data_IF_943234146132
#
_entry.id   IF_943234146132
#
_cell.length_a   1.000
_cell.length_b   1.000
_cell.length_c   1.000
_cell.angle_alpha   90.00
_cell.angle_beta   90.00
_cell.angle_gamma   90.00
#
_symmetry.space_group_name_H-M   'P 1'
#
loop_
_entity.id
_entity.type
_entity.pdbx_description
1 polymer ?
#
# COMPACT_ATOMS: atom_id res chain seq x y z
N UNK A 1 30.50 -7.79 9.45
CA UNK A 1 29.52 -7.80 8.54
C UNK A 1 29.61 -8.78 7.81
N UNK A 2 28.30 -9.93 7.25
CA UNK A 2 28.05 -10.33 6.62
C UNK A 2 27.64 -9.91 5.23
N UNK A 3 27.81 -11.22 3.76
CA UNK A 3 28.16 -10.53 2.48
C UNK A 3 26.88 -9.91 2.30
N UNK A 4 26.72 -8.66 0.93
CA UNK A 4 26.05 -8.24 0.91
C UNK A 4 25.33 -9.07 0.25
N UNK A 5 23.90 -8.93 0.51
CA UNK A 5 22.69 -9.92 -0.66
C UNK A 5 22.22 -9.27 -1.57
N UNK A 6 21.85 -10.31 -2.90
CA UNK A 6 21.45 -9.92 -3.83
C UNK A 6 19.80 -10.47 -3.69
N UNK A 7 18.89 -9.04 -3.65
CA UNK A 7 17.58 -9.21 -3.75
C UNK A 7 17.11 -8.74 -4.82
N UNK A 8 16.29 -9.41 -5.13
CA UNK A 8 15.06 -9.12 -6.66
C UNK A 8 13.76 -8.49 -6.26
N UNK A 9 13.40 -7.46 -6.35
CA UNK A 9 12.47 -6.76 -6.41
C UNK A 9 11.19 -7.17 -7.31
N UNK A 10 10.17 -7.19 -7.68
CA UNK A 10 9.52 -7.50 -9.05
C UNK A 10 7.88 -6.89 -8.70
N UNK A 11 8.36 -5.71 -9.33
CA UNK A 11 7.06 -4.70 -9.64
C UNK A 11 6.15 -4.37 -11.09
N UNK A 12 5.06 -4.12 -11.12
CA UNK A 12 4.48 -3.44 -12.22
C UNK A 12 3.99 -1.76 -12.13
N UNK A 13 4.20 -1.14 -12.42
CA UNK A 13 4.34 0.17 -12.51
C UNK A 13 3.91 1.00 -13.91
N UNK A 14 3.00 1.70 -13.92
CA UNK A 14 2.62 1.99 -15.88
C UNK A 14 2.22 3.07 -15.74
N UNK A 15 1.99 4.01 -14.50
CA UNK A 15 1.50 5.50 -14.14
C UNK A 15 2.63 5.99 -13.31
N UNK A 16 2.78 7.52 -13.28
CA UNK A 16 3.45 8.41 -12.24
C UNK A 16 2.78 9.49 -12.53
N UNK A 17 2.59 10.55 -11.13
CA UNK A 17 3.24 10.07 -9.42
C UNK A 17 2.24 8.40 -9.40
N UNK A 18 3.42 7.68 -8.46
CA UNK A 18 2.55 6.83 -7.56
C UNK A 18 2.02 7.32 -5.85
N UNK A 19 1.26 7.01 -5.59
CA UNK A 19 0.87 7.01 -4.12
C UNK A 19 2.71 7.05 -3.14
N UNK A 20 2.42 7.91 -2.31
CA UNK A 20 3.90 7.44 -0.93
C UNK A 20 3.89 6.70 -0.86
N UNK A 21 3.03 5.96 0.03
CA UNK A 21 2.87 4.74 0.56
C UNK A 21 3.49 3.60 0.32
N UNK A 22 2.92 3.25 -1.59
CA UNK A 22 3.32 2.35 -2.52
C UNK A 22 4.79 2.40 -2.90
N UNK A 23 4.94 3.68 -2.77
CA UNK A 23 6.75 4.23 -3.37
C UNK A 23 7.83 3.69 -2.25
N UNK A 24 7.17 4.27 -0.81
CA UNK A 24 7.89 3.87 0.26
C UNK A 24 8.13 2.39 0.46
N UNK A 25 6.82 1.61 0.52
CA UNK A 25 6.82 0.38 0.44
C UNK A 25 7.83 -0.48 -0.80
N UNK A 26 7.46 -0.23 -1.85
CA UNK A 26 8.36 -0.51 -2.90
C UNK A 26 10.01 -0.30 -2.56
N UNK A 27 10.15 0.90 -2.48
CA UNK A 27 11.81 0.78 -1.93
C UNK A 27 12.73 0.94 -0.89
N UNK A 28 11.54 0.20 0.36
CA UNK A 28 11.97 -0.47 1.53
C UNK A 28 13.03 -0.85 1.73
N UNK A 29 13.58 -2.34 0.82
CA UNK A 29 14.29 -3.07 0.98
C UNK A 29 15.84 -2.11 0.81
N UNK A 30 15.47 -1.06 -0.40
CA UNK A 30 17.02 -0.29 -1.14
C UNK A 30 17.45 0.65 0.28
N UNK A 31 16.34 1.50 0.90
CA UNK A 31 16.66 2.47 1.88
C UNK A 31 16.77 1.83 2.92
N UNK A 32 16.69 0.75 3.46
CA UNK A 32 16.81 -0.01 4.90
C UNK A 32 18.13 -1.23 4.98
N UNK A 33 18.34 -1.61 3.66
CA UNK A 33 19.41 -2.35 3.88
C UNK A 33 20.83 -1.98 2.75
N UNK A 34 21.98 -2.60 3.24
CA UNK A 34 23.32 -2.55 2.31
C UNK A 34 23.19 -3.58 1.40
N UNK A 35 22.07 -4.13 1.20
CA UNK A 35 21.79 -5.18 0.63
C UNK A 35 22.19 -4.32 -1.22
N UNK A 36 22.70 -5.54 -2.06
CA UNK A 36 22.44 -5.08 -3.72
C UNK A 36 20.80 -5.52 -3.68
N UNK A 37 20.07 -4.41 -4.18
CA UNK A 37 18.54 -4.64 -4.30
C UNK A 37 18.12 -4.16 -5.63
N UNK A 38 17.84 -5.28 -6.41
CA UNK A 38 17.73 -5.34 -8.17
C UNK A 38 15.87 -4.80 -8.05
N UNK A 39 15.49 -4.11 -9.01
CA UNK A 39 14.45 -3.88 -9.31
C UNK A 39 13.77 -3.56 -10.22
N UNK A 40 12.60 -4.52 -10.63
CA UNK A 40 12.20 -4.81 -12.12
C UNK A 40 10.99 -4.92 -12.47
N UNK A 41 10.50 -3.33 -13.35
CA UNK A 41 9.45 -3.16 -13.58
C UNK A 41 9.01 -4.22 -15.06
N UNK A 42 8.10 -5.05 -14.31
CA UNK A 42 7.39 -5.93 -15.89
C UNK A 42 6.13 -5.23 -16.76
N UNK A 43 6.42 -4.02 -16.20
CA UNK A 43 5.39 -3.30 -17.25
C UNK A 43 5.87 -2.81 -18.81
N UNK A 44 7.24 -2.55 -18.24
CA UNK A 44 7.68 -1.97 -19.54
C UNK A 44 9.42 -2.92 -19.70
N UNK A 45 9.69 -4.23 -19.09
CA UNK A 45 11.17 -4.90 -19.67
C UNK A 45 10.72 -6.26 -19.09
N UNK A 46 11.35 -7.21 -19.77
CA UNK A 46 10.98 -8.53 -19.79
C UNK A 46 12.38 -9.01 -18.59
N UNK A 47 12.41 -10.52 -17.86
CA UNK A 47 13.89 -10.87 -17.45
C UNK A 47 14.65 -10.55 -18.18
N UNK A 48 15.92 -10.07 -17.73
CA UNK A 48 17.28 -9.72 -18.30
C UNK A 48 17.37 -11.57 -18.26
N UNK A 49 18.54 -11.83 -19.53
CA UNK A 49 18.72 -12.73 -20.07
C UNK A 49 19.97 -13.65 -18.97
N UNK A 50 20.82 -12.27 -18.60
CA UNK A 50 21.75 -12.07 -18.18
C UNK A 50 21.53 -12.78 -16.44
N UNK A 51 20.69 -12.27 -16.05
CA UNK A 51 19.55 -12.96 -14.53
C UNK A 51 20.10 -14.34 -14.07
N UNK A 52 20.17 -14.90 -14.98
CA UNK A 52 20.43 -16.43 -15.05
C UNK A 52 22.01 -16.98 -14.62
N UNK A 53 22.61 -15.45 -14.26
CA UNK A 53 24.05 -15.79 -13.91
C UNK A 53 24.40 -15.11 -12.63
N UNK A 54 23.20 -13.95 -12.05
CA UNK A 54 23.22 -13.49 -10.99
C UNK A 54 22.72 -14.43 -10.07
N UNK A 55 23.29 -15.09 -8.63
CA UNK A 55 22.73 -16.14 -7.94
C UNK A 55 21.34 -14.95 -6.85
N UNK A 56 20.59 -14.85 -7.39
CA UNK A 56 19.53 -14.40 -5.89
C UNK A 56 19.37 -14.67 -4.77
N UNK A 57 19.52 -14.30 -3.31
CA UNK A 57 19.09 -14.33 -2.41
C UNK A 57 17.67 -14.89 -2.23
N UNK A 58 17.07 -13.67 -2.63
CA UNK A 58 15.87 -13.26 -2.64
C UNK A 58 15.18 -12.76 -3.39
N UNK A 59 13.50 -13.35 -4.02
CA UNK A 59 13.04 -12.91 -4.82
C UNK A 59 11.75 -12.29 -4.19
N UNK A 60 11.77 -11.11 -4.22
CA UNK A 60 10.21 -10.34 -3.48
C UNK A 60 8.74 -9.87 -4.71
N UNK A 61 8.14 -10.63 -4.45
CA UNK A 61 6.86 -10.49 -5.34
C UNK A 61 6.19 -9.17 -4.47
N UNK A 62 6.33 -7.82 -4.71
CA UNK A 62 5.81 -6.83 -4.02
C UNK A 62 4.48 -6.61 -3.84
N UNK A 63 3.72 -5.85 -3.48
CA UNK A 63 2.37 -5.50 -3.62
C UNK A 63 1.98 -4.75 -5.05
N UNK A 64 2.57 -3.96 -5.37
CA UNK A 64 2.31 -3.38 -6.96
C UNK A 64 2.43 -4.12 -7.74
N UNK A 65 3.34 -5.46 -7.84
CA UNK A 65 2.70 -6.45 -8.74
C UNK A 65 1.74 -7.57 -8.55
N UNK A 66 1.40 -7.68 -7.27
CA UNK A 66 0.71 -8.91 -6.80
C UNK A 66 -1.03 -8.25 -6.98
N UNK A 67 -1.20 -6.92 -6.79
CA UNK A 67 -2.44 -6.21 -7.00
C UNK A 67 -2.74 -5.99 -8.44
N UNK A 68 -2.16 -6.50 -9.61
CA UNK A 68 -2.18 -6.46 -10.67
C UNK A 68 -3.29 -7.66 -10.81
N UNK A 69 -3.66 -8.47 -10.28
CA UNK A 69 -4.29 -10.00 -10.07
C UNK A 69 -5.62 -9.55 -10.34
N UNK A 70 -6.21 -8.72 -9.49
CA UNK A 70 -7.69 -8.10 -9.88
C UNK A 70 -8.22 -7.64 -11.52
N UNK A 71 -7.19 -7.97 -12.43
CA UNK A 71 -7.37 -7.91 -13.76
C UNK A 71 -6.80 -8.80 -14.59
N UNK A 72 -7.16 -9.89 -15.09
CA UNK A 72 -6.96 -10.75 -15.80
C UNK A 72 -6.08 -10.67 -16.92
N UNK A 73 -6.67 -9.53 -17.45
CA UNK A 73 -5.70 -9.16 -19.09
C UNK A 73 -4.56 -8.40 -18.72
N UNK A 74 -4.26 -7.89 -17.38
CA UNK A 74 -3.15 -7.15 -16.96
C UNK A 74 -2.52 -8.31 -16.65
N UNK A 75 -2.84 -8.94 -15.68
CA UNK A 75 -2.29 -9.72 -14.67
C UNK A 75 -0.98 -10.78 -15.36
N UNK A 76 -1.60 -11.37 -16.64
CA UNK A 76 -1.28 -12.68 -17.53
C UNK A 76 0.09 -12.09 -17.84
N UNK A 77 -0.42 -10.97 -18.83
CA UNK A 77 0.87 -10.69 -19.86
C UNK A 77 2.24 -10.36 -18.89
N UNK A 78 1.93 -9.67 -17.47
CA UNK A 78 2.79 -9.50 -16.46
C UNK A 78 3.66 -11.10 -15.70
N UNK A 79 2.56 -12.17 -15.35
CA UNK A 79 3.29 -13.16 -15.14
C UNK A 79 3.82 -13.98 -16.35
N UNK A 80 3.48 -14.10 -17.65
CA UNK A 80 4.48 -15.02 -19.09
C UNK A 80 5.91 -14.14 -18.41
N UNK A 81 6.11 -12.81 -18.51
CA UNK A 81 7.36 -12.15 -18.32
C UNK A 81 7.90 -12.40 -17.25
N UNK A 82 7.30 -13.05 -15.96
CA UNK A 82 8.04 -12.83 -14.39
C UNK A 82 8.05 -14.67 -14.49
N UNK A 83 7.85 -15.45 -15.52
CA UNK A 83 7.97 -16.94 -15.13
C UNK A 83 9.05 -17.38 -15.47
N UNK A 84 10.27 -17.10 -15.95
CA UNK A 84 11.74 -17.31 -16.07
C UNK A 84 12.18 -17.01 -14.70
N UNK A 85 11.81 -16.73 -13.62
CA UNK A 85 12.35 -16.51 -12.15
C UNK A 85 11.59 -17.98 -11.35
N UNK A 86 10.75 -18.35 -12.27
CA UNK A 86 10.61 -20.06 -11.31
C UNK A 86 11.64 -20.98 -11.11
N UNK A 87 12.41 -20.40 -12.00
CA UNK A 87 13.86 -21.57 -12.54
C UNK A 87 15.16 -21.04 -11.07
N UNK A 88 14.35 -20.05 -10.48
CA UNK A 88 15.30 -19.81 -9.61
C UNK A 88 15.52 -20.34 -8.30
N UNK A 89 16.78 -20.69 -7.69
CA UNK A 89 16.96 -21.25 -6.41
C UNK A 89 16.66 -20.02 -5.33
N UNK A 90 16.40 -19.36 -5.23
CA UNK A 90 16.40 -17.67 -4.21
C UNK A 90 14.96 -17.89 -3.70
N UNK A 91 15.16 -17.58 -2.32
CA UNK A 91 13.79 -17.64 -1.38
C UNK A 91 12.56 -16.75 -2.14
N UNK A 92 11.61 -17.17 -2.38
CA UNK A 92 10.69 -16.40 -2.79
C UNK A 92 9.68 -16.13 -1.71
N UNK A 93 9.44 -14.65 -1.69
CA UNK A 93 8.63 -14.47 -1.02
C UNK A 93 7.14 -13.35 -1.79
N UNK A 94 6.44 -13.76 -1.07
CA UNK A 94 4.98 -12.52 -1.62
C UNK A 94 4.66 -11.57 -0.25
N UNK A 95 4.54 -10.21 -0.93
CA UNK A 95 3.95 -9.19 0.06
C UNK A 95 2.25 -8.92 -0.49
N UNK A 96 1.36 -9.80 -0.43
CA UNK A 96 -0.08 -9.72 -1.05
C UNK A 96 -0.63 -8.09 -0.22
N UNK A 97 -1.73 -7.74 -0.77
CA UNK A 97 -2.32 -6.67 -0.31
C UNK A 97 -3.88 -7.23 -0.67
N UNK A 98 -4.93 -6.58 0.01
CA UNK A 98 -6.07 -6.80 -0.55
C UNK A 98 -6.62 -8.22 -1.02
N UNK A 99 -6.06 -9.41 -0.27
CA UNK A 99 -6.25 -11.03 0.02
C UNK A 99 -7.71 -11.64 -0.11
N UNK A 100 -8.65 -10.71 0.53
CA UNK A 100 -10.07 -10.92 0.32
C UNK A 100 -10.39 -11.21 -1.24
N UNK A 101 -9.95 -10.61 -2.07
CA UNK A 101 -10.30 -10.97 -3.35
C UNK A 101 -9.37 -11.43 -4.35
N UNK A 102 -9.84 -12.10 -5.41
CA UNK A 102 -8.87 -12.68 -6.32
C UNK A 102 -7.78 -14.16 -5.40
N UNK A 103 -8.44 -14.77 -4.32
CA UNK A 103 -7.62 -16.01 -3.63
C UNK A 103 -7.05 -16.94 -4.50
N UNK A 104 -7.91 -17.57 -5.18
CA UNK A 104 -7.77 -18.19 -6.39
C UNK A 104 -6.43 -18.02 -6.94
N UNK A 105 -6.45 -16.91 -8.02
CA UNK A 105 -5.07 -16.56 -8.34
C UNK A 105 -4.01 -15.97 -7.72
N UNK A 106 -4.28 -15.60 -6.30
CA UNK A 106 -2.94 -15.97 -5.56
C UNK A 106 -2.76 -17.09 -5.30
N UNK A 107 -3.66 -18.22 -5.03
CA UNK A 107 -3.21 -19.52 -4.72
C UNK A 107 -2.50 -19.88 -5.86
N UNK A 108 -2.60 -19.67 -7.07
CA UNK A 108 -2.33 -20.73 -8.43
C UNK A 108 -1.01 -20.08 -8.33
N UNK A 109 -0.47 -18.74 -8.22
CA UNK A 109 0.57 -17.64 -8.25
C UNK A 109 1.45 -18.38 -7.35
N UNK A 110 0.98 -18.41 -5.99
CA UNK A 110 1.92 -19.00 -5.15
C UNK A 110 2.61 -20.27 -5.49
N UNK A 111 1.86 -21.50 -5.74
CA UNK A 111 2.06 -22.37 -6.29
C UNK A 111 2.96 -22.63 -7.64
N UNK A 112 2.62 -21.96 -8.26
CA UNK A 112 3.15 -21.66 -9.63
C UNK A 112 4.66 -21.13 -9.35
N UNK A 113 4.50 -20.82 -8.60
CA UNK A 113 6.36 -19.90 -8.46
C UNK A 113 6.96 -20.29 -7.07
N UNK A 114 6.46 -21.44 -6.66
CA UNK A 114 7.23 -21.88 -5.35
C UNK A 114 7.07 -21.05 -4.08
N UNK A 115 6.09 -20.01 -3.93
CA UNK A 115 6.30 -19.40 -3.11
C UNK A 115 6.79 -19.77 -2.05
N UNK A 116 7.85 -19.67 -1.24
CA UNK A 116 8.54 -20.13 0.56
C UNK A 116 7.71 -19.58 1.56
N UNK A 117 7.16 -17.92 1.80
CA UNK A 117 6.65 -17.06 2.50
C UNK A 117 6.16 -16.18 2.00
N UNK A 118 4.82 -15.84 2.63
CA UNK A 118 3.46 -15.39 2.45
C UNK A 118 3.87 -14.10 3.50
N UNK A 119 4.21 -12.66 3.68
CA UNK A 119 3.77 -11.34 4.50
C UNK A 119 2.47 -10.81 4.57
N UNK A 120 1.19 -11.14 5.01
CA UNK A 120 0.08 -11.15 4.69
C UNK A 120 -0.01 -10.20 5.66
N UNK A 121 -1.35 -9.49 5.05
CA UNK A 121 -2.10 -8.34 6.24
C UNK A 121 -3.08 -8.80 6.65
N UNK A 122 -3.56 -10.04 6.17
CA UNK A 122 -5.07 -10.19 6.85
C UNK A 122 -4.80 -10.37 8.57
N UNK A 123 -5.88 -10.81 9.24
CA UNK A 123 -5.40 -10.85 10.65
C UNK A 123 -5.58 -12.40 10.62
N UNK A 124 -4.40 -13.14 11.53
CA UNK A 124 -4.10 -14.45 11.62
C UNK A 124 -5.32 -15.30 11.68
N UNK A 125 -6.16 -14.91 12.18
CA UNK A 125 -8.03 -16.00 12.52
C UNK A 125 -8.58 -15.81 11.13
N UNK A 126 -8.02 -15.09 10.11
CA UNK A 126 -8.70 -15.32 8.64
C UNK A 126 -8.29 -16.05 7.64
N UNK A 127 -6.59 -16.43 8.05
CA UNK A 127 -5.92 -17.32 6.68
C UNK A 127 -6.28 -18.87 6.69
N UNK A 128 -7.32 -19.68 7.64
CA UNK A 128 -7.73 -20.89 6.95
C UNK A 128 -8.59 -20.60 5.83
N UNK A 129 -9.65 -19.24 5.78
CA UNK A 129 -10.34 -19.44 4.77
C UNK A 129 -9.64 -18.28 3.33
N UNK A 130 -8.44 -17.75 3.72
CA UNK A 130 -6.98 -17.23 2.60
C UNK A 130 -6.22 -18.40 1.76
N UNK A 131 -5.70 -19.20 2.70
CA UNK A 131 -4.60 -20.01 2.57
C UNK A 131 -5.21 -21.28 2.56
N UNK A 132 -5.28 -22.70 1.99
CA UNK A 132 -5.83 -23.81 2.10
C UNK A 132 -4.25 -24.49 2.55
N UNK A 133 -4.34 -24.78 3.75
CA UNK A 133 -3.07 -25.66 4.44
C UNK A 133 -2.69 -27.00 3.30
N UNK A 134 -3.81 -27.48 3.33
CA UNK A 134 -3.73 -29.34 2.39
C UNK A 134 -3.30 -28.55 0.90
N UNK A 135 -3.30 -27.47 0.31
CA UNK A 135 -2.21 -27.15 -0.96
C UNK A 135 -1.09 -26.50 -0.60
N UNK A 136 -1.20 -25.86 1.09
CA UNK A 136 0.37 -24.96 1.25
C UNK A 136 0.72 -25.73 2.44
N UNK A 137 1.28 -27.45 2.16
CA UNK A 137 1.51 -27.52 4.01
C UNK A 137 3.25 -27.10 3.92
N UNK A 138 3.84 -26.37 3.51
CA UNK A 138 5.11 -25.97 3.34
C UNK A 138 5.14 -24.19 3.66
N UNK A 139 4.27 -23.41 3.26
CA UNK A 139 4.16 -22.42 3.37
C UNK A 139 4.09 -21.74 4.72
N UNK A 140 5.13 -20.85 5.13
CA UNK A 140 5.29 -20.02 5.83
C UNK A 140 4.15 -18.56 5.58
N UNK A 141 3.64 -18.48 6.95
CA UNK A 141 2.65 -16.85 7.43
C UNK A 141 3.32 -16.25 8.14
N UNK A 142 3.50 -15.04 8.13
CA UNK A 142 3.60 -14.22 8.73
C UNK A 142 2.94 -12.56 8.66
N UNK A 143 2.49 -12.40 9.61
CA UNK A 143 1.35 -11.24 9.78
C UNK A 143 2.09 -10.14 9.52
N UNK A 144 1.87 -8.74 8.73
CA UNK A 144 2.69 -7.65 8.98
C UNK A 144 1.03 -6.57 8.47
N UNK A 145 1.89 -5.12 8.85
CA UNK A 145 1.21 -4.18 8.43
C UNK A 145 0.95 -3.93 6.92
N UNK A 146 -0.10 -2.53 6.69
CA UNK A 146 -0.29 -2.30 5.62
C UNK A 146 0.44 -1.54 4.71
N UNK A 147 1.28 -1.00 5.55
CA UNK A 147 1.93 -0.08 5.50
C UNK A 147 3.13 0.79 6.66
N UNK A 148 3.92 1.26 6.88
CA UNK A 148 5.14 1.74 7.74
C UNK A 148 5.60 2.79 7.91
N UNK A 149 5.97 3.46 8.82
CA UNK A 149 6.66 5.14 8.65
C UNK A 149 7.84 5.04 7.77
N UNK A 150 7.70 5.53 7.18
CA UNK A 150 9.63 5.99 6.70
C UNK A 150 10.24 7.19 7.40
N UNK A 151 11.07 7.04 7.52
CA UNK A 151 12.34 7.89 8.54
C UNK A 151 12.22 9.35 7.76
N UNK A 152 12.46 9.46 6.66
CA UNK A 152 12.33 10.52 5.61
C UNK A 152 10.94 11.36 5.36
N UNK A 153 9.95 10.85 5.54
CA UNK A 153 8.65 11.14 5.30
C UNK A 153 8.30 11.55 6.78
N UNK A 154 8.49 10.91 7.86
CA UNK A 154 8.29 11.66 9.08
C UNK A 154 9.05 12.77 9.69
N UNK A 155 10.55 13.37 9.02
CA UNK A 155 11.11 14.46 9.12
C UNK A 155 10.84 15.02 7.94
N UNK A 156 10.14 14.95 7.06
CA UNK A 156 9.43 15.95 6.03
C UNK A 156 8.10 16.39 7.01
N UNK A 157 7.71 16.03 7.20
CA UNK A 157 6.15 15.84 8.12
C UNK A 157 6.74 16.78 9.37
N UNK A 158 7.49 16.91 9.71
CA UNK A 158 8.25 17.46 10.85
C UNK A 158 8.78 18.72 10.68
N UNK A 159 9.38 19.26 9.51
CA UNK A 159 9.83 20.36 8.60
C UNK A 159 8.54 21.11 8.35
N UNK A 160 7.20 20.29 7.49
CA UNK A 160 6.55 20.97 7.45
C UNK A 160 5.80 21.53 8.15
N UNK A 161 5.26 21.02 9.35
CA UNK A 161 4.82 21.24 10.86
C UNK A 161 5.90 22.63 11.43
N UNK A 162 6.35 22.73 11.16
CA UNK A 162 7.30 23.88 11.63
C UNK A 162 7.24 25.24 11.08
N UNK A 163 6.34 25.48 10.01
CA UNK A 163 5.73 26.45 9.32
C UNK A 163 4.64 27.17 10.33
N UNK A 164 4.28 26.31 11.29
CA UNK A 164 3.52 27.13 12.32
C UNK A 164 2.16 27.18 12.05
N UNK A 165 1.44 26.07 10.52
CA UNK A 165 0.00 26.60 10.52
C UNK A 165 -0.59 26.50 11.09
N UNK A 166 -1.98 26.88 11.21
CA UNK A 166 -2.97 26.33 11.75
C UNK A 166 -3.96 25.64 11.60
N UNK A 167 -4.28 24.67 13.28
CA UNK A 167 -5.36 23.74 12.71
C UNK A 167 -6.75 24.36 12.66
N UNK A 168 -7.22 24.91 11.34
CA UNK A 168 -8.40 25.42 11.03
C UNK A 168 -9.50 24.99 10.71
N UNK A 169 -9.08 23.44 10.42
CA UNK A 169 -10.14 22.46 10.02
C UNK A 169 -10.21 21.70 11.59
N UNK A 170 -11.76 21.79 12.20
CA UNK A 170 -12.09 21.15 13.35
C UNK A 170 -11.91 19.19 12.62
N UNK A 171 -12.45 18.53 11.88
CA UNK A 171 -12.76 17.81 11.03
C UNK A 171 -12.17 16.89 9.85
N UNK A 172 -11.71 16.59 9.66
CA UNK A 172 -10.67 16.42 7.96
C UNK A 172 -10.78 14.82 8.09
N UNK A 173 -11.42 14.94 6.61
CA UNK A 173 -11.25 13.23 6.07
C UNK A 173 -11.61 13.50 4.67
N UNK A 174 -10.87 12.40 4.03
CA UNK A 174 -10.61 12.01 2.88
C UNK A 174 -10.73 10.58 2.45
N UNK A 175 -11.66 9.81 1.50
CA UNK A 175 -11.69 8.78 1.58
C UNK A 175 -12.42 8.28 0.17
N UNK A 176 -12.73 7.31 -0.47
CA UNK A 176 -13.10 7.04 -1.37
C UNK A 176 -14.63 6.25 -1.33
N UNK A 177 -15.82 6.10 -2.09
CA UNK A 177 -16.82 5.40 -1.62
C UNK A 177 -16.75 4.32 -1.99
N UNK A 178 -16.89 3.80 -0.93
CA UNK A 178 -16.92 2.00 -0.98
C UNK A 178 -17.79 1.14 -2.06
N UNK A 179 -17.79 -0.06 -2.87
CA UNK A 179 -18.15 0.03 -3.46
C UNK A 179 -19.37 -1.46 -2.54
N UNK A 180 -20.65 -2.20 -2.55
CA UNK A 180 -21.20 -2.97 -2.04
C UNK A 180 -20.25 -4.00 -1.71
N UNK A 181 -19.53 -4.42 -2.73
CA UNK A 181 -18.66 -5.61 -2.93
C UNK A 181 -17.92 -5.81 -1.29
N UNK A 182 -17.36 -5.05 -1.19
CA UNK A 182 -16.72 -4.96 0.51
C UNK A 182 -17.75 -5.07 1.65
N UNK A 183 -19.07 -5.11 1.21
CA UNK A 183 -19.50 -5.72 2.73
C UNK A 183 -20.32 -4.57 3.27
N UNK A 184 -20.81 -4.76 4.57
CA UNK A 184 -21.18 -3.57 5.57
C UNK A 184 -19.84 -3.23 6.26
N UNK A 185 -18.59 -3.22 6.06
CA UNK A 185 -17.55 -2.92 6.40
C UNK A 185 -17.13 -2.01 5.71
N UNK A 186 -17.04 -2.35 4.41
CA UNK A 186 -16.56 -1.40 3.30
C UNK A 186 -17.60 0.15 3.63
N UNK A 187 -18.76 0.05 4.02
CA UNK A 187 -20.08 1.25 3.69
C UNK A 187 -19.41 1.88 5.42
N UNK A 188 -18.75 1.67 6.12
CA UNK A 188 -18.38 2.50 7.44
C UNK A 188 -18.17 3.91 6.94
N UNK A 189 -16.94 3.73 5.91
CA UNK A 189 -16.28 4.83 5.36
C UNK A 189 -17.41 5.85 4.84
N UNK A 190 -18.29 5.78 4.29
CA UNK A 190 -19.21 6.77 3.76
C UNK A 190 -20.18 6.64 4.80
N UNK A 191 -20.61 5.98 5.74
CA UNK A 191 -21.21 6.48 6.81
C UNK A 191 -21.00 7.16 8.25
N UNK A 192 -19.89 7.21 8.14
CA UNK A 192 -19.07 8.12 8.90
C UNK A 192 -18.97 9.46 8.72
N UNK A 193 -18.26 9.56 7.45
CA UNK A 193 -18.37 10.75 6.43
C UNK A 193 -19.51 11.54 6.67
N UNK A 194 -21.04 11.15 6.38
CA UNK A 194 -22.31 11.18 6.14
C UNK A 194 -22.81 12.00 7.29
N UNK A 195 -22.28 11.14 8.50
CA UNK A 195 -22.55 11.55 9.82
C UNK A 195 -22.16 12.66 10.29
N UNK A 196 -20.86 12.79 10.25
CA UNK A 196 -20.53 13.81 10.88
C UNK A 196 -20.48 15.43 10.03
N UNK A 197 -20.77 15.40 8.58
CA UNK A 197 -21.08 16.16 7.69
C UNK A 197 -22.50 16.81 8.26
N UNK A 198 -23.58 15.88 8.65
CA UNK A 198 -24.78 16.64 9.27
C UNK A 198 -24.32 17.13 10.85
N UNK A 199 -23.59 15.81 11.48
CA UNK A 199 -23.78 16.20 12.95
C UNK A 199 -22.99 17.26 13.59
N UNK A 200 -21.78 17.13 12.83
CA UNK A 200 -20.59 18.43 13.32
C UNK A 200 -20.60 19.61 13.33
N UNK A 201 -21.49 20.51 12.35
CA UNK A 201 -22.09 21.81 12.14
C UNK A 201 -22.73 22.61 13.35
N UNK A 202 -23.78 21.65 13.64
CA UNK A 202 -24.37 21.96 15.09
C UNK A 202 -24.03 22.35 15.70
N UNK A 203 -22.48 21.58 16.02
CA UNK A 203 -21.86 21.97 17.45
C UNK A 203 -20.88 23.16 17.11
N UNK A 204 -20.80 23.88 15.82
CA UNK A 204 -19.63 24.56 15.56
C UNK A 204 -18.53 24.28 15.11
N UNK A 205 -18.63 22.82 14.55
CA UNK A 205 -17.40 22.52 14.17
C UNK A 205 -16.70 22.37 12.59
N UNK A 206 -15.86 23.29 11.93
CA UNK A 206 -15.66 22.96 10.78
C UNK A 206 -15.19 21.83 10.47
N UNK A 207 -16.08 21.12 9.06
CA UNK A 207 -15.65 20.19 8.39
C UNK A 207 -14.70 20.31 7.25
N UNK A 208 -13.85 19.68 6.75
CA UNK A 208 -13.41 19.40 5.29
C UNK A 208 -13.50 17.76 5.01
N UNK A 209 -14.43 17.18 4.88
CA UNK A 209 -15.03 15.94 4.39
C UNK A 209 -15.24 15.19 2.94
N UNK A 210 -14.52 14.74 2.13
CA UNK A 210 -14.64 14.32 1.12
C UNK A 210 -14.43 12.99 0.83
N UNK A 211 -15.90 11.95 -0.16
CA UNK A 211 -15.67 10.80 -0.31
C UNK A 211 -15.72 10.36 -1.43
N UNK A 212 -15.33 11.74 -3.00
CA UNK A 212 -14.75 11.74 -4.12
C UNK A 212 -13.48 11.67 -4.32
N UNK A 213 -13.49 11.34 -5.43
CA UNK A 213 -11.98 10.41 -6.01
C UNK A 213 -11.26 11.65 -6.36
N UNK A 214 -11.77 12.53 -6.90
CA UNK A 214 -11.59 14.01 -7.33
C UNK A 214 -10.51 14.86 -6.50
N UNK A 215 -11.04 14.77 -5.11
CA UNK A 215 -10.44 15.55 -4.11
C UNK A 215 -9.05 14.46 -3.52
N UNK A 216 -8.64 13.70 -3.89
CA UNK A 216 -7.44 13.03 -3.38
C UNK A 216 -6.34 13.65 -3.41
N UNK A 217 -5.75 13.88 -2.23
CA UNK A 217 -4.53 14.43 -2.07
C UNK A 217 -3.05 13.45 -2.26
N UNK A 218 -2.56 14.42 -2.97
CA UNK A 218 -0.98 13.60 -3.29
C UNK A 218 0.15 14.55 -2.42
N UNK A 219 1.31 13.59 -2.21
CA UNK A 219 2.06 13.36 -1.70
C UNK A 219 2.43 14.63 -0.64
N UNK A 220 2.64 15.78 -0.77
CA UNK A 220 3.18 17.03 0.68
C UNK A 220 1.59 17.50 0.68
N UNK A 221 0.69 17.45 -0.14
CA UNK A 221 -0.60 17.94 0.15
C UNK A 221 -1.59 17.72 0.97
N UNK A 222 -1.31 16.06 1.14
CA UNK A 222 -1.78 15.31 2.19
C UNK A 222 -1.46 15.43 3.30
N UNK A 223 0.15 15.45 3.68
CA UNK A 223 0.07 15.98 4.55
C UNK A 223 0.29 17.35 5.43
N UNK A 224 -0.23 18.36 4.63
CA UNK A 224 -0.41 19.57 5.08
C UNK A 224 -1.77 19.55 5.61
N UNK A 225 -2.86 18.67 4.26
CA UNK A 225 -4.13 19.10 4.98
C UNK A 225 -4.60 18.33 6.04
N UNK A 226 -3.33 16.88 6.65
CA UNK A 226 -3.58 16.45 8.06
C UNK A 226 -2.59 17.30 9.02
N UNK A 227 -1.76 18.53 9.03
CA UNK A 227 -1.42 19.21 9.79
C UNK A 227 -2.02 20.26 9.97
N UNK A 228 -3.41 20.74 9.00
CA UNK A 228 -4.34 21.89 9.36
C UNK A 228 -5.80 21.28 10.57
N UNK A 229 -5.80 20.16 9.79
CA UNK A 229 -6.90 19.17 10.68
C UNK A 229 -6.48 18.98 12.55
N UNK A 230 -7.30 19.46 13.35
CA UNK A 230 -7.42 19.04 14.71
C UNK A 230 -7.80 17.48 14.78
N UNK A 231 -8.80 17.05 14.42
CA UNK A 231 -9.19 15.87 13.83
C UNK A 231 -9.22 15.35 12.53
N UNK A 232 -9.67 13.79 12.75
CA UNK A 232 -9.87 13.38 11.36
C UNK A 232 -10.73 12.02 11.78
N UNK A 233 -11.45 12.21 11.11
CA UNK A 233 -12.65 10.63 11.58
C UNK A 233 -11.84 9.01 10.73
N UNK A 234 -11.88 8.20 10.90
CA UNK A 234 -11.47 6.53 9.77
C UNK A 234 -11.94 5.28 10.63
N UNK A 235 -11.79 4.43 9.46
CA UNK A 235 -12.01 3.13 9.84
C UNK A 235 -11.14 2.20 9.54
N UNK A 236 -10.83 1.11 10.02
CA UNK A 236 -9.96 0.21 9.82
C UNK A 236 -9.93 -0.23 7.98
N UNK A 237 -9.18 -0.25 7.33
CA UNK A 237 -9.31 -0.81 6.19
C UNK A 237 -9.82 -2.24 5.77
N UNK A 238 -10.18 -2.59 4.59
CA UNK A 238 -10.51 -4.16 4.51
C UNK A 238 -12.04 -4.37 4.14
N UNK A 239 -12.66 -5.64 4.05
CA UNK A 239 -13.53 -6.17 3.62
C UNK A 239 -14.40 -7.34 4.53
N UNK A 240 -15.71 -6.84 4.26
CA UNK A 240 -16.24 -8.22 5.31
C UNK A 240 -16.61 -9.86 3.93
N UNK A 241 -16.57 -9.32 2.68
CA UNK A 241 -16.91 -10.16 1.74
C UNK A 241 -15.56 -10.84 1.22
N UNK A 242 -15.94 -12.26 1.18
CA UNK A 242 -14.62 -13.04 0.27
C UNK A 242 -15.43 -13.04 -0.91
N UNK A 243 -14.49 -12.77 -1.65
CA UNK A 243 -14.46 -13.03 -3.48
C UNK A 243 -13.64 -13.48 -4.11
N UNK A 244 -13.31 -14.91 -3.99
CA UNK A 244 -11.98 -15.95 -4.48
C UNK A 244 -11.42 -15.61 -6.23
N UNK A 245 -12.76 -15.11 -6.86
CA UNK A 245 -12.72 -15.11 -8.18
C UNK A 245 -13.01 -13.66 -9.10
N UNK A 246 -13.29 -12.58 -7.77
CA UNK A 246 -13.60 -11.73 -8.49
C UNK A 246 -15.28 -11.17 -9.01
N UNK A 247 -16.09 -12.30 -8.75
CA UNK A 247 -17.39 -12.65 -9.54
C UNK A 247 -18.48 -12.26 -8.67
N UNK A 248 -17.97 -11.60 -7.23
CA UNK A 248 -19.10 -10.43 -6.44
C UNK A 248 -19.15 -9.39 -6.98
N UNK A 249 -17.71 -8.68 -7.17
CA UNK A 249 -17.44 -7.49 -7.56
C UNK A 249 -17.64 -6.74 -8.64
N UNK A 250 -18.10 -8.20 -9.73
CA UNK A 250 -18.72 -8.46 -11.21
C UNK A 250 -20.08 -7.83 -11.02
N UNK A 251 -20.38 -8.56 -10.01
CA UNK A 251 -21.93 -8.72 -10.22
C UNK A 251 -22.42 -7.27 -9.62
N UNK A 252 -21.81 -7.32 -8.21
CA UNK A 252 -22.45 -6.06 -8.01
C UNK A 252 -22.48 -4.84 -9.03
N UNK A 253 -21.20 -4.19 -9.41
CA UNK A 253 -20.98 -3.13 -9.95
C UNK A 253 -21.77 -3.40 -11.77
N UNK A 254 -22.38 -4.57 -12.14
CA UNK A 254 -23.24 -4.11 -13.34
C UNK A 254 -24.79 -4.18 -12.35
N UNK A 255 -25.52 -4.86 -11.23
CA UNK A 255 -26.26 -4.34 -10.63
C UNK A 255 -26.21 -2.96 -10.63
N UNK A 256 -25.23 -2.34 -9.38
CA UNK A 256 -25.08 -1.39 -9.71
C UNK A 256 -25.79 -0.15 -10.65
N UNK A 257 -24.94 -0.33 -11.28
CA UNK A 257 -25.17 0.12 -12.99
C UNK A 257 -26.42 0.54 -13.50
N UNK A 258 -27.31 -0.66 -13.50
CA UNK A 258 -29.17 -1.43 -13.41
C UNK A 258 -29.57 -0.25 -12.87
N UNK A 259 -28.98 -0.39 -11.58
CA UNK A 259 -30.25 -0.02 -10.65
C UNK A 259 -29.11 1.21 -9.50
N UNK A 260 -29.28 2.51 -9.85
CA UNK A 260 -27.97 3.38 -9.22
C UNK A 260 -28.69 3.79 -7.84
N UNK A 261 -30.09 3.53 -7.40
CA UNK A 261 -30.90 3.90 -6.21
C UNK A 261 -31.22 2.67 -5.21
N UNK A 262 -30.63 1.44 -5.78
CA UNK A 262 -30.64 0.40 -4.69
C UNK A 262 -30.13 0.57 -3.25
N UNK A 263 -30.41 0.21 -2.34
CA UNK A 263 -29.73 0.00 -1.09
C UNK A 263 -29.06 -1.17 -1.34
N UNK A 264 -28.36 -1.40 -0.21
CA UNK A 264 -27.08 -2.53 0.20
C UNK A 264 -28.04 -3.34 0.11
N UNK A 265 -29.38 -3.82 1.08
CA UNK A 265 -29.44 -4.76 1.42
C UNK A 265 -30.16 -5.29 0.02
N UNK A 266 -30.90 -4.54 -1.07
CA UNK A 266 -31.00 -5.30 -2.48
C UNK A 266 -30.19 -6.27 -2.76
N UNK A 267 -28.88 -5.18 -3.45
CA UNK A 267 -27.72 -5.60 -3.76
C UNK A 267 -26.97 -6.75 -3.17
N UNK A 268 -27.07 -6.52 -1.48
CA UNK A 268 -26.53 -8.29 -0.98
C UNK A 268 -27.21 -9.51 -1.24
N UNK A 269 -28.65 -8.92 -1.24
CA UNK A 269 -29.58 -10.19 -1.83
C UNK A 269 -29.09 -10.33 -2.83
N UNK A 270 -29.18 -9.66 -4.42
CA UNK A 270 -29.03 -9.91 -5.56
C UNK A 270 -27.67 -10.39 -6.23
N UNK A 271 -26.87 -10.01 -5.74
CA UNK A 271 -25.08 -9.97 -5.72
C UNK A 271 -24.27 -11.22 -4.81
N UNK A 272 -24.58 -11.10 -3.72
CA UNK A 272 -23.92 -12.22 -2.70
C UNK A 272 -24.75 -12.52 -1.42
N UNK A 273 -26.01 -13.25 -1.42
CA UNK A 273 -26.51 -13.42 -0.28
C UNK A 273 -26.17 -14.33 0.77
N UNK A 274 -26.44 -13.90 2.04
CA UNK A 274 -25.17 -14.49 2.89
C UNK A 274 -23.80 -14.40 3.26
N UNK A 275 -23.09 -13.75 2.02
CA UNK A 275 -21.81 -13.39 2.41
C UNK A 275 -21.50 -12.34 2.81
N UNK A 276 -21.69 -11.23 3.01
CA UNK A 276 -21.31 -10.58 4.34
C UNK A 276 -21.29 -11.01 5.79
N UNK A 277 -20.11 -10.41 6.00
CA UNK A 277 -19.69 -11.13 7.10
C UNK A 277 -19.57 -12.76 7.28
N UNK A 278 -18.69 -12.96 6.42
CA UNK A 278 -18.09 -14.77 5.75
C UNK A 278 -16.35 -14.25 6.50
N UNK A 279 -16.00 -12.91 6.13
CA UNK A 279 -14.40 -12.79 6.03
C UNK A 279 -14.40 -11.55 7.19
N UNK A 280 -13.42 -11.43 8.24
CA UNK A 280 -13.29 -10.26 9.26
C UNK A 280 -11.32 -9.67 8.74
N UNK A 281 -11.65 -9.52 7.06
CA UNK A 281 -10.18 -8.84 6.75
C UNK A 281 -10.38 -7.42 7.17
N UNK A 282 -9.94 -7.25 8.30
CA UNK A 282 -9.75 -5.64 9.05
C UNK A 282 -8.42 -5.56 9.25
N UNK A 283 -7.83 -4.22 9.20
CA UNK A 283 -6.65 -3.88 9.43
C UNK A 283 -6.14 -2.09 10.05
N UNK A 284 -5.29 -2.32 10.17
CA UNK A 284 -4.35 -0.94 10.35
C UNK A 284 -4.60 0.11 9.27
N UNK A 285 -4.26 0.97 8.43
CA UNK A 285 -3.90 1.61 7.65
C UNK A 285 -3.07 2.46 7.19
N UNK A 286 -2.23 2.69 6.65
CA UNK A 286 -0.82 3.40 6.45
C UNK A 286 -1.34 5.35 7.37
N UNK A 287 -2.41 5.55 6.80
CA UNK A 287 -3.10 6.64 7.61
C UNK A 287 -2.68 6.83 8.58
N UNK A 288 -3.67 5.92 9.92
CA UNK A 288 -3.41 5.73 10.82
C UNK A 288 -2.20 6.31 11.93
N UNK A 289 -1.21 6.03 10.86
CA UNK A 289 0.55 5.82 11.40
C UNK A 289 0.90 7.21 11.36
N UNK A 290 0.29 7.82 9.93
CA UNK A 290 0.37 9.20 9.24
C UNK A 290 0.15 10.05 10.34
N UNK A 291 -1.39 10.08 10.88
CA UNK A 291 -2.26 10.63 11.68
C UNK A 291 -1.20 10.97 13.03
N UNK A 292 -0.64 10.01 13.29
CA UNK A 292 0.12 9.84 14.75
C UNK A 292 1.24 11.11 14.28
N UNK A 293 1.75 10.44 13.37
CA UNK A 293 3.10 11.45 12.79
C UNK A 293 2.78 12.90 12.85
N UNK A 294 1.87 13.25 12.16
CA UNK A 294 1.04 14.87 12.32
C UNK A 294 0.59 15.38 13.16
N UNK A 295 0.16 14.36 14.22
CA UNK A 295 -0.13 14.69 15.36
C UNK A 295 -1.91 15.21 15.12
N UNK A 296 -2.17 14.96 13.92
CA UNK A 296 -3.95 14.60 13.79
C UNK A 296 -4.71 14.07 14.94
N UNK A 297 -5.74 14.26 15.96
CA UNK A 297 -6.04 13.28 16.45
C UNK A 297 -7.06 12.84 15.39
N UNK A 298 -7.65 11.21 15.85
CA UNK A 298 -8.67 10.32 15.57
C UNK A 298 -9.52 10.13 16.63
N UNK A 299 -10.91 9.92 15.34
CA UNK A 299 -11.79 9.33 16.20
C UNK A 299 -12.53 7.91 14.91
N UNK A 300 -11.82 7.05 15.66
CA UNK A 300 -12.13 5.43 14.98
C UNK A 300 -13.29 4.83 15.43
N UNK A 301 -13.98 4.27 14.10
CA UNK A 301 -14.43 3.32 14.62
C UNK A 301 -14.22 2.05 15.51
N UNK A 302 -15.10 1.60 16.11
CA UNK A 302 -14.78 0.43 17.04
C UNK A 302 -14.03 -0.49 16.14
N UNK A 303 -12.76 -0.91 16.77
CA UNK A 303 -11.94 -2.19 15.71
C UNK A 303 -10.56 -2.29 16.51
N UNK A 304 -9.85 -3.53 16.28
CA UNK A 304 -8.77 -3.78 17.05
C UNK A 304 -7.61 -3.36 16.68
N UNK A 305 -7.44 -2.70 15.42
CA UNK A 305 -6.28 -1.43 14.82
C UNK A 305 -5.16 -2.46 14.68
N UNK A 306 -5.06 -3.85 14.89
CA UNK A 306 -3.78 -4.40 14.79
C UNK A 306 -3.28 -4.81 16.95
N UNK A 307 -3.96 -4.38 17.26
CA UNK A 307 -3.64 -4.18 18.65
C UNK A 307 -2.76 -2.78 19.18
N UNK A 308 -2.25 -1.87 18.41
CA UNK A 308 -1.34 -0.97 18.03
C UNK A 308 -2.38 0.32 18.98
N UNK A 309 -3.07 0.75 18.26
CA UNK A 309 -3.93 2.15 18.18
C UNK A 309 -5.19 1.20 19.54
N UNK A 310 -5.16 1.55 20.69
CA UNK A 310 -5.92 1.60 21.99
C UNK A 310 -6.97 2.99 22.07
N UNK A 311 -8.00 2.76 22.10
CA UNK A 311 -9.43 3.75 22.33
C UNK A 311 -9.06 4.43 23.86
N UNK A 312 -9.50 5.79 23.69
CA UNK A 312 -9.08 6.52 25.13
C UNK A 312 -7.56 7.08 25.33
N UNK A 313 -7.06 6.51 24.36
CA UNK A 313 -5.33 6.68 24.88
C UNK A 313 -4.50 7.20 23.39
N UNK A 314 -5.14 6.69 22.55
CA UNK A 314 -4.72 6.79 21.18
C UNK A 314 -5.13 7.60 20.08
N UNK A 315 -6.82 7.48 20.81
CA UNK A 315 -7.67 7.37 19.74
C UNK A 315 -9.42 7.97 20.60
N UNK A 316 -9.84 8.93 19.93
CA UNK A 316 -11.49 8.64 20.15
C UNK A 316 -12.43 7.61 19.79
N UNK A 317 -13.02 7.25 20.35
CA UNK A 317 -13.53 5.97 19.60
C UNK A 317 -15.19 5.87 19.24
N UNK A 318 -15.24 5.78 18.72
CA UNK A 318 -16.67 5.57 17.49
C UNK A 318 -17.63 4.71 18.07
N UNK A 319 -18.44 4.07 18.69
CA UNK A 319 -19.44 2.89 18.53
C UNK A 319 -19.50 2.84 17.01
N UNK A 320 -19.44 1.36 16.52
CA UNK A 320 -19.99 0.90 15.41
C UNK A 320 -21.38 1.07 14.83
N UNK A 321 -22.52 1.09 15.98
CA UNK A 321 -23.57 1.59 15.62
C UNK A 321 -23.87 3.30 16.05
N UNK A 322 -22.58 3.96 16.09
CA UNK A 322 -22.62 5.69 16.08
C UNK A 322 -23.67 6.07 17.32
N UNK A 323 -23.80 5.05 18.33
CA UNK A 323 -25.34 5.28 19.43
C UNK A 323 -24.13 6.78 20.70
N UNK A 324 -22.89 6.75 20.20
CA UNK A 324 -22.20 6.99 21.23
C UNK A 324 -21.34 8.65 20.51
N UNK A 325 -22.17 9.23 19.13
CA UNK A 325 -21.77 10.61 18.61
C UNK A 325 -22.19 11.20 19.25
N UNK A 326 -22.39 11.84 19.94
CA UNK A 326 -22.42 12.99 20.68
C UNK A 326 -21.85 13.12 22.02
N UNK A 327 -21.10 12.26 22.53
CA UNK A 327 -20.10 11.88 23.38
C UNK A 327 -18.85 12.14 22.80
N UNK A 328 -18.78 11.96 21.30
CA UNK A 328 -17.71 12.17 20.54
C UNK A 328 -17.50 13.53 20.35
N UNK A 329 -18.68 14.32 20.05
CA UNK A 329 -18.61 15.50 19.24
C UNK A 329 -18.04 16.17 20.53
N UNK A 330 -18.82 15.82 21.60
CA UNK A 330 -18.22 16.63 23.32
C UNK A 330 -16.75 16.38 23.53
N UNK A 331 -16.17 15.66 23.40
CA UNK A 331 -14.96 15.13 23.35
C UNK A 331 -13.99 16.19 22.52
N UNK A 332 -14.51 16.64 21.45
CA UNK A 332 -13.85 17.04 20.19
C UNK A 332 -13.82 18.67 20.91
N UNK A 333 -14.72 19.13 21.69
CA UNK A 333 -14.21 20.32 22.05
C UNK A 333 -13.26 20.91 23.11
N UNK A 334 -12.81 19.52 23.64
CA UNK A 334 -11.50 19.58 24.40
C UNK A 334 -10.11 19.55 23.96
N UNK A 335 -9.63 20.77 23.89
CA UNK A 335 -8.01 20.64 23.48
C UNK A 335 -7.18 20.52 24.34
N UNK A 336 -7.02 20.33 25.86
CA UNK A 336 -6.48 19.42 26.65
C UNK A 336 -6.43 18.36 26.37
N UNK A 337 -7.16 17.65 25.98
CA UNK A 337 -7.29 16.05 25.78
C UNK A 337 -7.06 15.97 24.61
N UNK A 338 -7.37 16.83 23.28
CA UNK A 338 -6.69 15.91 21.83
C UNK A 338 -4.81 16.43 22.51
N UNK A 339 -4.46 17.30 22.72
CA UNK A 339 -3.13 17.71 22.82
C UNK A 339 -2.16 16.44 23.58
N UNK A 340 -2.73 16.16 24.67
CA UNK A 340 -2.34 15.17 25.86
C UNK A 340 -2.08 13.82 24.76
N UNK A 341 -3.73 13.12 24.00
CA UNK A 341 -3.65 11.83 23.57
C UNK A 341 -2.90 12.04 22.08
N UNK A 342 -2.64 13.17 21.27
CA UNK A 342 -2.18 13.09 19.84
C UNK A 342 -0.28 13.06 20.34
N UNK A 343 -0.29 13.97 21.62
CA UNK A 343 1.60 13.40 22.04
C UNK A 343 1.82 12.29 22.82
N UNK A 344 0.60 11.57 23.16
CA UNK A 344 0.80 9.86 23.39
C UNK A 344 0.93 8.97 22.30
N UNK A 345 0.26 9.36 21.26
CA UNK A 345 0.23 8.58 20.04
C UNK A 345 1.55 8.69 19.34
N UNK A 346 1.67 10.04 19.05
CA UNK A 346 3.29 10.47 18.62
C UNK A 346 4.53 9.61 19.47
N UNK A 347 4.33 9.92 21.10
CA UNK A 347 5.78 9.20 21.39
C UNK A 347 5.66 7.48 21.56
N UNK A 348 4.81 7.15 21.41
CA UNK A 348 4.02 5.60 21.44
C UNK A 348 4.25 4.99 20.31
N UNK A 349 3.97 5.36 19.07
CA UNK A 349 4.00 4.95 17.68
C UNK A 349 4.66 5.44 17.05
N UNK A 350 5.16 6.81 17.12
CA UNK A 350 6.14 7.12 15.96
C UNK A 350 7.78 7.42 16.47
N UNK A 351 8.24 7.79 17.89
CA UNK A 351 9.46 7.86 18.57
C UNK A 351 10.12 6.55 19.15
N UNK A 352 8.67 5.31 18.95
CA UNK A 352 9.13 4.22 19.64
C UNK A 352 9.88 3.44 18.70
N UNK A 353 9.83 4.14 17.21
CA UNK A 353 10.15 3.10 16.14
C UNK A 353 9.99 1.43 15.69
N UNK A 354 9.01 1.34 16.99
CA UNK A 354 8.77 0.14 16.20
C UNK A 354 7.68 -0.42 14.54
N UNK A 355 7.24 0.72 14.51
CA UNK A 355 5.58 0.59 13.23
C UNK A 355 6.94 1.57 12.25
N UNK A 356 8.40 0.88 11.69
CA UNK A 356 8.65 1.56 10.82
C UNK A 356 9.13 1.07 9.96
N UNK A 357 9.44 1.20 8.67
CA UNK A 357 9.94 0.78 7.48
C UNK A 357 11.36 -0.04 7.91
N UNK A 358 12.32 0.04 8.47
CA UNK A 358 13.21 -0.31 8.80
C UNK A 358 13.17 -1.71 9.65
N UNK A 359 12.23 -1.83 10.64
CA UNK A 359 12.10 -2.98 11.70
C UNK A 359 11.11 -3.84 10.78
N UNK A 360 10.44 -3.69 9.68
CA UNK A 360 9.67 -3.94 8.98
C UNK A 360 10.53 -5.15 7.96
N UNK A 361 11.53 -4.30 7.59
CA UNK A 361 12.63 -4.79 6.20
C UNK A 361 13.33 -6.27 7.51
N UNK A 362 14.04 -5.27 8.55
CA UNK A 362 14.73 -6.55 9.25
C UNK A 362 14.35 -7.85 9.65
N UNK A 363 13.06 -7.46 10.13
CA UNK A 363 11.89 -8.67 10.07
C UNK A 363 11.71 -9.95 8.66
N UNK A 364 11.20 -9.15 7.88
CA UNK A 364 11.21 -9.94 6.69
C UNK A 364 12.61 -10.75 6.49
N UNK A 365 13.57 -10.09 6.03
CA UNK A 365 14.72 -10.50 5.53
C UNK A 365 15.20 -11.75 7.11
N UNK A 366 15.19 -11.42 8.14
CA UNK A 366 15.46 -12.77 9.43
C UNK A 366 14.68 -13.62 9.10
N UNK A 367 13.13 -13.84 8.79
CA UNK A 367 12.53 -15.06 9.18
C UNK A 367 12.64 -15.27 7.15
N UNK A 368 12.51 -15.12 6.30
CA UNK A 368 12.51 -15.53 4.76
C UNK A 368 14.06 -16.36 4.92
N UNK A 369 15.30 -15.64 5.39
CA UNK A 369 16.44 -16.05 5.27
C UNK A 369 16.95 -17.30 6.65
N UNK A 370 16.22 -17.46 7.27
CA UNK A 370 16.42 -18.03 8.91
C UNK A 370 16.63 -19.72 8.06
N UNK A 371 17.95 -20.34 8.90
CA UNK A 371 18.31 -21.68 8.43
C UNK A 371 18.57 -21.57 7.24
N UNK A 372 18.76 -20.44 6.64
CA UNK A 372 20.20 -20.70 4.94
C UNK A 372 21.59 -20.42 5.23
N UNK A 373 21.84 -21.60 4.66
CA UNK A 373 23.91 -21.60 4.81
C UNK A 373 24.25 -20.36 4.12
N UNK A 374 25.36 -19.31 4.42
CA UNK A 374 26.13 -18.53 3.79
C UNK A 374 26.41 -18.77 2.63
N UNK A 375 25.92 -19.22 1.35
CA UNK A 375 27.00 -19.00 0.21
C UNK A 375 28.00 -18.19 -0.07
N UNK A 376 29.09 -18.22 -0.05
CA UNK A 376 30.11 -17.10 -0.50
C UNK A 376 30.41 -17.31 -1.75
N UNK A 377 29.92 -16.13 -2.66
CA UNK A 377 30.03 -16.46 -4.24
C UNK A 377 31.73 -16.27 -4.38
N UNK A 378 32.32 -16.91 -5.52
CA UNK A 378 33.57 -16.50 -5.66
C UNK A 378 33.93 -15.26 -6.20
N UNK A 379 35.13 -14.73 -6.20
CA UNK A 379 36.03 -13.47 -6.48
C UNK A 379 35.30 -12.87 -7.36
N UNK A 380 35.55 -13.69 -9.22
CA UNK A 380 34.68 -13.22 -10.12
C UNK A 380 33.44 -13.42 -10.33
N UNK A 381 32.10 -13.93 -9.73
CA UNK A 381 31.02 -13.52 -9.28
C UNK A 381 30.52 -12.42 -8.77
N UNK A 382 31.00 -12.52 -7.89
CA UNK A 382 31.32 -11.24 -6.90
C UNK A 382 30.80 -9.55 -7.49
N UNK A 383 32.37 -9.71 -8.23
CA UNK A 383 32.35 -8.60 -9.63
C UNK A 383 31.26 -8.64 -10.40
N UNK A 384 31.26 -9.48 -11.18
CA UNK A 384 29.99 -10.03 -12.09
C UNK A 384 28.31 -9.23 -10.87
N UNK A 385 28.00 -9.77 -9.76
CA UNK A 385 26.97 -9.46 -9.08
C UNK A 385 26.70 -7.89 -9.36
N UNK A 386 28.49 -7.39 -8.76
CA UNK A 386 28.18 -5.66 -8.17
C UNK A 386 28.01 -4.96 -10.00
N UNK A 387 28.33 -5.43 -11.07
CA UNK A 387 28.55 -4.63 -12.59
C UNK A 387 27.08 -5.06 -12.48
N UNK A 388 26.56 -5.70 -12.61
CA UNK A 388 25.22 -6.83 -13.16
C UNK A 388 24.32 -5.45 -12.25
N UNK A 389 24.56 -5.25 -10.92
CA UNK A 389 23.63 -4.24 -10.15
C UNK A 389 23.98 -2.90 -10.28
N UNK A 390 25.23 -2.69 -10.89
CA UNK A 390 24.97 -0.97 -11.23
C UNK A 390 24.00 -0.75 -12.79
N UNK A 391 24.36 -1.99 -13.58
CA UNK A 391 23.50 -2.11 -15.25
C UNK A 391 22.00 -1.70 -14.68
N UNK A 392 21.30 -2.48 -13.74
CA UNK A 392 20.18 -3.00 -13.45
C UNK A 392 19.56 -1.06 -13.01
N UNK A 393 20.40 -0.78 -12.36
CA UNK A 393 19.97 0.65 -11.28
C UNK A 393 20.11 1.70 -12.41
N UNK A 394 20.92 1.83 -13.91
CA UNK A 394 20.99 2.51 -14.97
C UNK A 394 19.73 2.14 -15.50
N UNK A 395 19.15 0.59 -16.19
CA UNK A 395 18.01 -0.16 -16.40
C UNK A 395 16.95 0.48 -15.84
N UNK A 396 16.46 0.86 -14.35
CA UNK A 396 15.45 1.40 -13.61
C UNK A 396 15.38 2.55 -14.09
N UNK A 397 16.50 3.33 -14.04
CA UNK A 397 16.17 4.85 -14.20
C UNK A 397 15.33 5.11 -15.44
N UNK A 398 15.92 4.17 -16.62
CA UNK A 398 15.70 4.37 -17.82
C UNK A 398 13.75 4.02 -17.90
N UNK A 399 13.52 3.06 -17.24
CA UNK A 399 12.32 2.51 -16.98
C UNK A 399 11.75 3.39 -16.80
N UNK A 400 11.73 4.38 -15.01
CA UNK A 400 11.11 5.65 -14.80
C UNK A 400 10.67 6.60 -15.22
N UNK A 401 11.88 6.91 -16.51
CA UNK A 401 11.98 7.82 -17.57
C UNK A 401 10.78 7.60 -18.28
N UNK A 402 10.90 6.15 -19.03
CA UNK A 402 9.54 6.20 -19.68
C UNK A 402 8.32 6.04 -19.14
N UNK A 403 8.12 5.77 -18.54
CA UNK A 403 6.63 5.59 -17.30
C UNK A 403 6.41 7.57 -17.78
N UNK A 404 7.15 7.52 -16.55
CA UNK A 404 7.14 9.47 -16.53
C UNK A 404 7.11 10.09 -17.49
N UNK A 405 7.76 10.01 -19.04
CA UNK A 405 7.06 10.20 -20.05
C UNK A 405 6.02 9.76 -20.80
N UNK A 406 5.56 8.72 -20.46
CA UNK A 406 3.97 8.10 -20.97
C UNK A 406 4.42 7.30 -22.57
N UNK A 407 5.92 6.85 -22.63
CA UNK A 407 6.55 6.65 -23.82
C UNK A 407 6.27 4.84 -23.26
N UNK A 408 5.26 4.03 -23.78
CA UNK A 408 5.08 2.75 -24.08
C UNK A 408 6.38 2.46 -25.26
N UNK A 409 6.54 0.88 -25.18
CA UNK A 409 7.75 0.32 -25.50
C UNK A 409 7.57 0.56 -26.93
N UNK A 410 7.10 0.82 -27.64
CA UNK A 410 6.80 1.17 -29.00
C UNK A 410 7.78 2.32 -30.24
N UNK A 411 8.50 2.71 -29.21
CA UNK A 411 9.56 3.33 -29.86
C UNK A 411 10.96 3.57 -30.09
N UNK A 412 11.34 2.33 -31.04
CA UNK A 412 12.87 2.15 -31.62
C UNK A 412 13.52 3.20 -31.72
N UNK A 413 15.02 3.65 -30.87
CA UNK A 413 15.40 5.04 -31.38
C UNK A 413 15.53 5.93 -30.23
N UNK A 414 14.55 6.11 -29.30
CA UNK A 414 14.64 7.32 -27.93
C UNK A 414 15.47 6.53 -27.29
N UNK A 415 15.92 5.25 -26.76
CA UNK A 415 16.81 4.71 -26.04
C UNK A 415 18.13 4.47 -25.59
N UNK A 416 18.79 5.67 -27.32
CA UNK A 416 19.85 6.65 -27.53
C UNK A 416 19.58 7.69 -26.93
N UNK A 417 18.70 8.50 -26.90
CA UNK A 417 18.56 9.98 -27.02
C UNK A 417 18.17 10.24 -25.42
N UNK A 418 17.74 9.13 -24.76
CA UNK A 418 17.64 9.03 -23.01
C UNK A 418 18.79 8.67 -22.27
N UNK A 419 19.33 7.36 -22.97
CA UNK A 419 20.37 7.50 -22.57
C UNK A 419 21.77 8.01 -22.62
N UNK A 420 21.86 9.17 -23.56
CA UNK A 420 22.76 10.51 -23.47
C UNK A 420 22.28 11.43 -22.53
N UNK A 421 20.97 12.08 -22.45
CA UNK A 421 20.49 13.37 -21.17
C UNK A 421 20.75 12.08 -20.32
N UNK A 422 20.61 11.27 -19.58
CA UNK A 422 20.91 10.71 -18.39
C UNK A 422 22.24 10.29 -17.66
N UNK A 423 23.04 9.85 -18.75
CA UNK A 423 24.27 9.70 -18.09
C UNK A 423 25.58 10.96 -17.53
N UNK A 424 24.73 11.93 -17.47
CA UNK A 424 25.33 13.24 -17.07
C UNK A 424 25.12 13.44 -15.59
N UNK A 425 24.08 13.64 -15.47
CA UNK A 425 23.90 14.45 -14.16
C UNK A 425 22.95 14.20 -13.06
N UNK A 426 22.26 13.23 -12.95
CA UNK A 426 21.33 13.57 -11.75
C UNK A 426 21.20 12.33 -10.30
N UNK A 427 21.50 12.73 -9.33
CA UNK A 427 20.79 11.85 -8.30
C UNK A 427 19.29 11.70 -7.84
N UNK A 428 18.92 10.57 -7.35
CA UNK A 428 17.77 9.85 -7.46
C UNK A 428 16.78 10.88 -7.09
N UNK A 429 17.09 11.65 -5.63
CA UNK A 429 15.90 12.95 -5.62
C UNK A 429 16.01 14.61 -6.35
N UNK A 430 16.88 14.42 -7.00
CA UNK A 430 16.74 15.25 -8.30
C UNK A 430 15.96 15.09 -9.21
N UNK A 431 15.56 13.31 -9.58
CA UNK A 431 15.17 13.22 -10.62
C UNK A 431 13.80 13.04 -10.77
N UNK A 432 13.25 12.67 -9.30
CA UNK A 432 12.14 12.91 -8.41
C UNK A 432 11.39 14.14 -8.56
N UNK A 433 12.73 15.00 -8.33
CA UNK A 433 11.78 16.63 -8.70
C UNK A 433 11.59 17.47 -9.52
N UNK A 434 12.61 16.93 -10.66
CA UNK A 434 12.42 17.05 -11.95
C UNK A 434 11.07 16.39 -12.70
N UNK A 435 11.17 15.46 -12.61
CA UNK A 435 10.13 15.21 -13.35
C UNK A 435 8.62 15.14 -12.48
N UNK A 436 8.47 15.36 -11.55
CA UNK A 436 7.58 15.70 -10.67
C UNK A 436 6.92 16.98 -11.03
N UNK A 437 7.43 17.96 -12.25
CA UNK A 437 6.63 19.52 -12.31
C UNK A 437 6.50 19.63 -13.93
N UNK A 438 6.43 17.75 -14.77
CA UNK A 438 5.69 17.63 -15.83
C UNK A 438 4.31 17.09 -15.38
N UNK A 439 3.75 18.33 -15.28
CA UNK A 439 2.04 17.81 -15.39
C UNK A 439 1.84 17.13 -16.40
N UNK A 440 0.92 16.09 -16.58
CA UNK A 440 0.19 15.02 -17.29
C UNK A 440 -0.49 16.02 -18.09
N UNK A 441 -0.75 15.78 -19.44
CA UNK A 441 -1.81 16.52 -20.39
C UNK A 441 -2.92 16.03 -20.22
N UNK A 442 -4.05 16.26 -20.31
CA UNK A 442 -5.38 16.15 -20.07
C UNK A 442 -5.16 14.82 -21.61
N UNK A 443 -5.18 14.00 -21.78
CA UNK A 443 -6.39 12.99 -22.94
C UNK A 443 -7.70 12.88 -22.14
N UNK A 444 -8.25 13.48 -22.98
CA UNK A 444 -9.98 12.78 -22.76
C UNK A 444 -9.74 11.54 -23.35
N UNK A 445 -10.72 10.92 -23.04
CA UNK A 445 -11.48 9.39 -23.03
C UNK A 445 -10.50 8.16 -23.34
N UNK A 446 -10.69 7.66 -22.04
CA UNK A 446 -10.41 6.16 -21.61
C UNK A 446 -9.88 6.24 -20.61
N UNK A 447 -10.54 5.56 -19.05
CA UNK A 447 -10.22 5.68 -18.18
C UNK A 447 -10.57 4.13 -17.86
N UNK A 448 -9.47 3.06 -17.70
CA UNK A 448 -9.52 2.23 -16.93
C UNK A 448 -9.99 2.14 -15.70
N UNK A 449 -10.87 1.45 -14.80
CA UNK A 449 -10.82 2.11 -13.36
C UNK A 449 -9.75 2.40 -12.64
N UNK A 450 -9.57 2.84 -11.40
CA UNK A 450 -8.54 2.88 -10.90
C UNK A 450 -8.11 1.91 -10.21
N UNK A 451 -7.26 1.05 -10.24
CA UNK A 451 -6.63 -0.03 -9.37
C UNK A 451 -6.09 0.71 -8.24
N UNK A 452 -7.33 0.64 -7.07
CA UNK A 452 -6.80 0.62 -5.37
C UNK A 452 -6.19 0.26 -4.86
#
# INVERSE_FOLDING_TARGET
>A
MGRPLNILVIYVMNKYPMRATLWDQLYCFRHYTHHRCFYLNLSVRRVPRYFKWIKFDLIVFGTVFLANRVVAEWFEPVLEKARPLKASNAVKIALPQDEYTHTNVLADFFEEFEIDTVFSISPESEWPKLYDKARFPKLKLFNVLTGYLNDATVERINRLAQDGQPRDIDIGYRTWRAGAWLGRHGLLRQQIADLFEERAPARGLRTDISTRSEDTLWGDDWYKFLLRCKYTISVQGGSSVLDPDGAIRERVEAYERLHPAASFAEIERACFPERDGALQYVQLSPRHLECCATRTCQVLVEGDYNGILQPGRHYIELKRDFSNVEDVLTQMQRDDRRAEMTGRAYREIVESGKYTYRGFVAFVLEESLKGREEVRPSPASALWHALAYYWMRLSELLSWAQVALGLHPFIPGLKGIVRKLLSGVFSEQTMVSVLGRVKPKRSGTDEPPPVK
#
